data_IF_203282644596
#
_entry.id   IF_203282644596
#
_cell.length_a   1.000
_cell.length_b   1.000
_cell.length_c   1.000
_cell.angle_alpha   90.00
_cell.angle_beta   90.00
_cell.angle_gamma   90.00
#
_symmetry.space_group_name_H-M   'P 1'
#
loop_
_entity.id
_entity.type
_entity.pdbx_description
1 polymer ?
#
# COMPACT_ATOMS: atom_id res chain seq x y z
N UNK A 1 7.07 -19.61 2.46
CA UNK A 1 8.25 -19.44 1.74
C UNK A 1 7.81 -20.11 0.21
N UNK A 2 7.27 -20.60 -0.33
CA UNK A 2 6.61 -22.02 -1.55
C UNK A 2 7.84 -21.78 -2.40
N UNK A 3 8.41 -23.14 -2.69
CA UNK A 3 9.77 -23.54 -3.22
C UNK A 3 8.51 -23.33 -5.14
N UNK A 4 8.67 -22.39 -5.71
CA UNK A 4 7.95 -22.79 -7.07
C UNK A 4 9.21 -23.01 -7.88
N UNK A 5 8.87 -24.60 -8.32
CA UNK A 5 9.92 -24.59 -9.72
C UNK A 5 10.62 -24.22 -10.79
N UNK A 6 9.82 -22.85 -11.13
CA UNK A 6 10.57 -21.99 -11.93
C UNK A 6 11.32 -20.76 -11.92
N UNK A 7 11.76 -20.80 -10.41
CA UNK A 7 12.78 -19.87 -9.42
C UNK A 7 14.13 -21.13 -9.45
N UNK A 8 15.21 -20.54 -10.06
CA UNK A 8 16.25 -21.36 -9.84
C UNK A 8 17.21 -20.81 -8.82
N UNK A 9 16.93 -20.08 -8.19
CA UNK A 9 17.92 -19.45 -6.63
C UNK A 9 16.35 -18.96 -5.78
N UNK A 10 17.30 -18.62 -4.20
CA UNK A 10 16.16 -18.40 -3.29
C UNK A 10 16.74 -17.21 -3.51
N UNK A 11 15.60 -15.84 -3.71
CA UNK A 11 15.47 -15.17 -3.06
C UNK A 11 15.49 -14.40 -1.68
N UNK A 12 15.66 -13.09 -1.11
CA UNK A 12 15.36 -12.30 0.05
C UNK A 12 15.47 -10.88 -0.12
N UNK A 13 14.20 -10.36 0.78
CA UNK A 13 13.88 -8.85 0.55
C UNK A 13 14.31 -8.05 1.82
N UNK A 14 14.89 -7.43 1.99
CA UNK A 14 15.29 -6.77 3.74
C UNK A 14 13.83 -5.53 3.61
N UNK A 15 13.75 -5.30 5.12
CA UNK A 15 12.76 -4.43 5.22
C UNK A 15 13.08 -3.25 4.46
N UNK A 16 11.88 -2.16 4.34
CA UNK A 16 11.76 -0.81 3.79
C UNK A 16 11.59 -0.18 4.62
N UNK A 17 12.67 1.09 5.04
CA UNK A 17 12.52 1.48 5.66
C UNK A 17 12.30 3.07 5.44
N UNK A 18 11.50 3.89 6.14
CA UNK A 18 11.06 5.85 5.59
C UNK A 18 10.69 6.48 6.77
N UNK A 19 11.71 7.09 6.48
CA UNK A 19 11.44 8.77 8.13
C UNK A 19 10.17 9.20 7.89
N UNK A 20 9.94 9.20 6.73
CA UNK A 20 8.66 10.28 6.63
C UNK A 20 7.86 10.39 5.98
N UNK A 21 7.34 8.16 5.87
CA UNK A 21 6.25 7.46 5.62
C UNK A 21 6.72 6.32 4.90
N UNK A 22 5.96 5.21 4.33
CA UNK A 22 5.87 4.21 3.58
C UNK A 22 4.53 3.50 3.32
N UNK A 23 4.53 3.54 1.96
CA UNK A 23 3.10 2.91 1.51
C UNK A 23 3.67 1.56 0.98
N UNK A 24 3.01 0.44 1.45
CA UNK A 24 3.07 -0.76 0.81
C UNK A 24 1.19 -1.60 0.01
N UNK A 25 1.51 -1.99 -0.83
CA UNK A 25 0.37 -2.64 -1.11
C UNK A 25 1.08 -3.46 -2.15
N UNK A 26 0.00 -4.35 -2.72
CA UNK A 26 0.20 -5.35 -3.99
C UNK A 26 0.40 -5.24 -5.35
N UNK A 27 0.17 -4.31 -5.66
CA UNK A 27 0.69 -3.50 -6.93
C UNK A 27 1.71 -2.12 -7.23
N UNK A 28 3.14 -2.27 -7.64
CA UNK A 28 3.19 -1.12 -7.34
C UNK A 28 3.36 0.64 -7.76
N UNK A 29 2.38 -0.06 -8.50
CA UNK A 29 2.22 1.35 -9.25
C UNK A 29 0.86 2.04 -8.21
N UNK A 30 0.33 1.14 -7.30
CA UNK A 30 -0.59 1.98 -6.32
C UNK A 30 0.41 2.39 -5.11
N UNK A 31 1.39 1.74 -4.98
CA UNK A 31 2.33 1.78 -3.65
C UNK A 31 3.03 3.05 -3.98
N UNK A 32 3.66 3.38 -5.12
CA UNK A 32 4.25 4.58 -6.05
C UNK A 32 2.99 5.72 -6.00
N UNK A 33 1.73 6.01 -6.09
CA UNK A 33 0.62 7.03 -6.33
C UNK A 33 0.90 6.88 -4.77
N UNK A 34 0.36 6.09 -3.83
CA UNK A 34 0.09 6.66 -2.75
C UNK A 34 1.57 7.65 -1.99
N UNK A 35 2.98 7.22 -2.57
CA UNK A 35 4.05 7.70 -2.10
C UNK A 35 4.28 9.18 -2.65
N UNK A 36 3.46 9.02 -3.81
CA UNK A 36 3.61 10.36 -4.02
C UNK A 36 2.98 11.99 -3.36
N UNK A 37 1.89 10.79 -3.03
CA UNK A 37 0.73 11.96 -1.98
C UNK A 37 1.44 12.59 -0.20
N UNK A 38 2.17 11.33 -0.34
CA UNK A 38 2.97 11.49 1.04
C UNK A 38 3.50 12.38 0.43
N UNK A 39 4.59 12.49 -0.33
CA UNK A 39 5.49 13.39 -1.04
C UNK A 39 4.92 14.94 -1.07
N UNK A 40 4.28 15.03 -1.51
CA UNK A 40 3.18 16.55 -1.41
C UNK A 40 2.67 16.70 -0.40
N UNK A 41 2.78 16.23 1.12
CA UNK A 41 2.62 16.55 2.29
C UNK A 41 1.22 15.94 2.73
N UNK A 42 0.95 15.08 1.94
CA UNK A 42 -0.75 14.49 2.54
C UNK A 42 -0.36 13.57 3.87
N UNK A 43 -1.50 13.58 4.39
CA UNK A 43 -1.46 12.40 6.12
C UNK A 43 -1.64 10.88 5.56
N UNK A 44 -1.23 9.72 6.36
CA UNK A 44 -0.96 8.26 6.01
C UNK A 44 -2.64 8.13 5.35
N UNK A 45 -4.15 8.34 5.73
CA UNK A 45 -5.02 8.49 5.22
C UNK A 45 -5.22 8.85 3.78
N UNK A 46 -4.92 10.26 3.15
CA UNK A 46 -4.84 10.66 1.89
C UNK A 46 -4.09 9.49 0.92
N UNK A 47 -3.03 8.58 1.50
CA UNK A 47 -1.95 8.10 1.08
C UNK A 47 -2.48 6.80 0.80
N UNK A 48 -3.50 6.02 1.62
CA UNK A 48 -3.92 4.71 1.40
C UNK A 48 -5.31 5.23 0.41
N UNK A 49 -6.01 5.76 0.55
CA UNK A 49 -7.40 6.05 -0.39
C UNK A 49 -6.72 6.42 -2.03
N UNK A 50 -5.87 7.46 -2.43
CA UNK A 50 -5.54 7.61 -3.41
C UNK A 50 -4.51 5.86 -3.84
N UNK A 51 -3.86 5.06 -2.89
CA UNK A 51 -3.75 3.86 -3.01
C UNK A 51 -4.57 2.89 -3.47
N UNK A 52 -6.04 2.61 -3.21
CA UNK A 52 -7.00 1.87 -2.60
C UNK A 52 -8.05 2.41 -4.36
N UNK A 53 -7.53 3.67 -4.46
CA UNK A 53 -8.33 4.51 -5.43
C UNK A 53 -7.86 3.80 -6.83
N UNK A 54 -6.64 3.94 -7.37
CA UNK A 54 -5.06 2.85 -8.21
C UNK A 54 -5.84 1.50 -8.39
N UNK A 55 -5.54 0.70 -7.17
CA UNK A 55 -5.86 -0.61 -6.93
C UNK A 55 -7.02 -1.05 -7.87
N UNK A 56 -8.38 -0.23 -7.77
CA UNK A 56 -9.55 -0.39 -8.48
C UNK A 56 -9.42 -0.38 -9.97
N UNK A 57 -8.06 0.26 -10.81
CA UNK A 57 -7.69 0.70 -12.14
C UNK A 57 -6.76 -0.80 -12.43
N UNK A 58 -5.59 -0.72 -11.51
CA UNK A 58 -4.44 -1.93 -11.70
C UNK A 58 -4.32 -3.16 -10.98
N UNK A 59 -5.68 -3.22 -9.97
CA UNK A 59 -6.04 -4.62 -9.79
C UNK A 59 -7.54 -4.84 -9.53
N UNK A 60 -8.37 -4.89 -10.48
CA UNK A 60 -9.50 -4.38 -10.19
C UNK A 60 -9.99 -5.80 -10.31
N UNK A 61 -9.57 -7.25 -10.65
CA UNK A 61 -9.75 -8.56 -9.76
C UNK A 61 -10.06 -8.75 -8.60
N UNK A 62 -9.18 -7.64 -7.89
CA UNK A 62 -8.96 -8.01 -6.34
C UNK A 62 -10.30 -7.34 -5.40
N UNK A 63 -10.04 -5.99 -6.19
CA UNK A 63 -10.85 -4.60 -5.25
C UNK A 63 -11.35 -3.60 -6.40
N UNK A 64 -12.01 -3.22 -5.75
CA UNK A 64 -13.10 -2.10 -6.81
C UNK A 64 -14.18 -1.17 -5.89
N UNK A 65 -14.78 -0.22 -6.92
CA UNK A 65 -15.62 0.86 -6.48
C UNK A 65 -17.30 0.23 -5.99
N UNK A 66 -17.14 -0.58 -6.13
CA UNK A 66 -18.32 -1.64 -6.11
C UNK A 66 -18.79 -2.31 -4.86
N UNK A 67 -17.22 -2.41 -3.99
CA UNK A 67 -17.12 -3.30 -3.08
C UNK A 67 -17.25 -2.42 -1.60
N UNK A 68 -16.93 -3.18 -0.35
CA UNK A 68 -16.44 -2.33 0.94
C UNK A 68 -14.86 -2.18 1.13
N UNK A 69 -14.88 -1.21 2.30
CA UNK A 69 -13.83 -1.48 3.13
C UNK A 69 -13.72 -1.25 4.67
N UNK A 70 -13.00 -1.79 4.94
CA UNK A 70 -12.84 -2.03 6.28
C UNK A 70 -11.17 -1.39 6.53
N UNK A 71 -10.93 0.02 7.76
CA UNK A 71 -10.03 0.57 7.75
C UNK A 71 -9.77 0.43 9.59
N UNK A 72 -8.38 0.34 9.96
CA UNK A 72 -8.11 0.67 10.96
C UNK A 72 -7.20 1.59 11.25
N UNK A 73 -7.20 3.20 11.51
CA UNK A 73 -6.42 4.32 11.35
C UNK A 73 -6.38 4.75 12.81
N UNK A 74 -4.67 4.42 13.33
CA UNK A 74 -4.75 5.30 14.36
C UNK A 74 -4.29 6.80 14.00
N UNK A 75 -5.10 7.66 14.86
CA UNK A 75 -5.42 9.13 14.92
C UNK A 75 -3.86 9.84 16.29
N UNK A 76 -2.44 10.05 15.60
CA UNK A 76 -1.67 10.28 16.71
C UNK A 76 -2.30 11.58 17.76
N UNK A 77 -3.25 12.86 17.14
CA UNK A 77 -3.66 13.70 18.23
C UNK A 77 -4.66 13.04 19.00
N UNK A 78 -5.50 12.30 19.36
CA UNK A 78 -6.29 11.68 19.57
C UNK A 78 -5.61 10.65 20.37
N UNK A 79 -4.63 9.40 19.88
CA UNK A 79 -4.42 8.41 20.27
C UNK A 79 -5.37 7.29 20.52
N UNK A 80 -6.23 7.66 19.99
CA UNK A 80 -7.20 6.21 18.38
C UNK A 80 -6.90 5.31 17.92
N UNK A 81 -7.45 3.90 17.79
CA UNK A 81 -7.67 3.56 16.33
C UNK A 81 -9.57 3.56 16.13
#
# INVERSE_FOLDING_TARGET
>A
MIQNPNYKFASRRSSTLGLNGTVATSNPLAANAGLDILKKGGHAVDAAVCAASVLNVVEPMSTGVGGDVFALVYDSTTKRV
#
